data_IF_392144508142
#
_entry.id   IF_392144508142
#
_cell.length_a   1.000
_cell.length_b   1.000
_cell.length_c   1.000
_cell.angle_alpha   90.00
_cell.angle_beta   90.00
_cell.angle_gamma   90.00
#
_symmetry.space_group_name_H-M   'P 1'
#
loop_
_entity.id
_entity.type
_entity.pdbx_description
1 polymer ?
#
# COMPACT_ATOMS: atom_id res chain seq x y z
N UNK A 1 8.93 -30.13 -35.16
CA UNK A 1 9.72 -28.68 -34.63
C UNK A 1 9.33 -27.06 -34.12
N UNK A 2 8.32 -27.09 -35.24
CA UNK A 2 7.26 -25.67 -34.92
C UNK A 2 6.60 -25.74 -33.65
N UNK A 3 5.88 -27.13 -33.69
CA UNK A 3 4.67 -27.46 -32.63
C UNK A 3 6.12 -27.25 -31.16
N UNK A 4 6.71 -27.89 -31.06
CA UNK A 4 7.40 -27.77 -30.26
C UNK A 4 8.16 -26.91 -29.60
N UNK A 5 8.51 -25.52 -29.69
CA UNK A 5 8.53 -24.34 -29.89
C UNK A 5 7.34 -23.54 -28.85
N UNK A 6 6.22 -23.86 -29.71
CA UNK A 6 5.33 -23.47 -29.15
C UNK A 6 5.22 -23.35 -28.13
N UNK A 7 4.88 -24.77 -27.45
CA UNK A 7 4.98 -25.39 -25.95
C UNK A 7 5.85 -24.95 -25.28
N UNK A 8 6.64 -24.52 -25.83
CA UNK A 8 8.24 -23.86 -24.53
C UNK A 8 8.23 -22.08 -24.73
N UNK A 9 7.10 -21.92 -25.04
CA UNK A 9 6.72 -20.78 -25.61
C UNK A 9 5.76 -20.14 -24.41
N UNK A 10 4.63 -20.96 -24.39
CA UNK A 10 3.55 -21.18 -23.71
C UNK A 10 3.91 -21.57 -22.06
N UNK A 11 4.81 -22.10 -21.95
CA UNK A 11 5.59 -22.64 -20.72
C UNK A 11 6.04 -21.21 -19.67
N UNK A 12 7.18 -20.38 -20.87
CA UNK A 12 7.56 -19.56 -20.16
C UNK A 12 6.82 -18.26 -19.37
N UNK A 13 5.67 -18.00 -20.28
CA UNK A 13 4.60 -17.04 -20.29
C UNK A 13 3.53 -17.86 -18.79
N UNK A 14 3.80 -19.58 -18.32
CA UNK A 14 3.06 -19.88 -17.21
C UNK A 14 3.90 -19.21 -16.15
N UNK A 15 4.73 -19.43 -16.28
CA UNK A 15 5.82 -18.99 -14.79
C UNK A 15 5.96 -17.26 -14.35
N UNK A 16 6.46 -16.15 -15.48
CA UNK A 16 6.36 -14.90 -15.66
C UNK A 16 4.66 -14.67 -14.42
N UNK A 17 3.65 -14.86 -14.56
CA UNK A 17 2.30 -15.10 -13.56
C UNK A 17 2.65 -15.83 -12.04
N UNK A 18 3.77 -16.29 -11.57
CA UNK A 18 3.92 -16.98 -10.25
C UNK A 18 4.70 -15.69 -9.26
N UNK A 19 4.60 -14.23 -9.51
CA UNK A 19 5.52 -13.74 -9.11
C UNK A 19 4.63 -12.38 -8.69
N UNK A 20 3.70 -12.56 -8.29
CA UNK A 20 2.79 -11.73 -7.37
C UNK A 20 3.27 -11.78 -6.18
N UNK A 21 3.92 -11.03 -5.78
CA UNK A 21 4.75 -10.29 -4.39
C UNK A 21 3.38 -10.27 -3.49
N UNK A 22 2.72 -11.30 -2.87
CA UNK A 22 1.96 -11.05 -1.68
C UNK A 22 3.01 -10.47 -0.73
N UNK A 23 2.86 -8.96 -0.65
CA UNK A 23 3.11 -8.31 0.33
C UNK A 23 1.90 -9.02 1.50
N UNK A 24 2.78 -9.81 2.24
CA UNK A 24 1.91 -9.89 3.31
C UNK A 24 1.55 -9.00 4.56
N UNK A 25 0.52 -7.95 4.52
CA UNK A 25 0.31 -7.32 5.14
C UNK A 25 -0.03 -8.07 6.48
N UNK A 26 1.10 -7.89 7.16
CA UNK A 26 0.98 -8.60 8.71
C UNK A 26 0.59 -7.89 9.15
N UNK A 27 -0.82 -8.50 9.38
CA UNK A 27 -1.91 -7.80 10.89
C UNK A 27 -3.25 -7.84 9.82
N UNK A 28 -3.58 -6.73 9.07
CA UNK A 28 -4.92 -6.93 8.54
C UNK A 28 -4.84 -6.62 6.74
N UNK A 29 -5.60 -7.15 6.45
CA UNK A 29 -6.62 -7.46 4.66
C UNK A 29 -7.31 -6.49 4.59
N UNK A 30 -7.19 -5.48 3.64
CA UNK A 30 -8.50 -4.90 3.05
C UNK A 30 -9.46 -5.94 2.35
N UNK A 31 -10.61 -6.03 3.00
CA UNK A 31 -11.65 -6.66 1.97
C UNK A 31 -11.63 -6.75 0.33
N UNK A 32 -11.19 -5.54 0.25
CA UNK A 32 -11.58 -5.39 -1.53
C UNK A 32 -10.18 -4.77 -1.97
N UNK A 33 -9.49 -4.68 -3.30
CA UNK A 33 -9.02 -3.77 -3.85
C UNK A 33 -9.28 -3.01 -4.73
N UNK A 34 -8.65 -1.93 -5.23
CA UNK A 34 -8.88 -1.16 -6.38
C UNK A 34 -9.47 -2.19 -7.42
N UNK A 35 -10.56 -1.87 -8.12
CA UNK A 35 -10.76 -2.55 -9.35
C UNK A 35 -11.61 -3.89 -9.38
N UNK A 36 -11.67 -4.57 -8.10
CA UNK A 36 -12.61 -5.54 -8.26
C UNK A 36 -13.92 -5.51 -7.98
N UNK A 37 -14.46 -6.68 -8.30
CA UNK A 37 -16.36 -6.67 -8.49
C UNK A 37 -17.07 -5.60 -7.33
N UNK A 38 -16.60 -5.99 -5.66
CA UNK A 38 -16.84 -5.61 -4.80
C UNK A 38 -16.67 -3.64 -4.89
N UNK A 39 -15.71 -3.45 -5.39
CA UNK A 39 -15.08 -2.13 -5.28
C UNK A 39 -16.19 -1.01 -6.50
N UNK A 40 -16.10 -1.90 -7.34
CA UNK A 40 -16.90 -1.44 -8.49
C UNK A 40 -18.77 -1.59 -7.82
N UNK A 41 -19.18 -1.93 -6.79
CA UNK A 41 -20.54 -2.25 -6.91
C UNK A 41 -20.74 -1.20 -5.75
N UNK A 42 -20.02 -0.25 -5.02
CA UNK A 42 -20.45 0.77 -4.41
C UNK A 42 -20.55 1.72 -5.40
N UNK A 43 -21.61 3.07 -4.38
CA UNK A 43 -21.57 4.07 -5.54
C UNK A 43 -20.59 5.06 -5.27
N UNK A 44 -20.21 5.30 -4.06
CA UNK A 44 -19.28 6.56 -3.96
C UNK A 44 -18.08 6.10 -3.29
N UNK A 45 -16.96 7.04 -3.05
CA UNK A 45 -15.84 6.69 -2.43
C UNK A 45 -15.92 6.57 -1.00
N UNK A 46 -16.78 7.67 -0.53
CA UNK A 46 -17.38 7.17 0.80
C UNK A 46 -17.49 6.05 1.55
N UNK A 47 -19.27 5.28 0.78
CA UNK A 47 -19.30 3.90 1.10
C UNK A 47 -18.00 2.80 1.00
N UNK A 48 -17.40 2.98 -0.07
CA UNK A 48 -15.52 2.16 0.24
C UNK A 48 -15.01 2.34 1.49
N UNK A 49 -14.92 3.77 1.74
CA UNK A 49 -13.69 3.91 2.96
C UNK A 49 -14.68 3.48 3.80
N UNK A 50 -16.01 3.50 4.07
CA UNK A 50 -16.41 3.17 5.25
C UNK A 50 -16.25 1.41 5.37
N UNK A 51 -16.40 0.81 3.90
CA UNK A 51 -16.18 -0.85 4.39
C UNK A 51 -14.60 -1.24 4.47
N UNK A 52 -13.87 -0.19 4.41
CA UNK A 52 -12.66 -0.34 4.22
C UNK A 52 -11.73 0.22 6.03
N UNK A 53 -12.82 0.47 6.50
CA UNK A 53 -12.64 0.97 7.91
C UNK A 53 -11.97 -0.84 8.62
N UNK A 54 -11.04 -0.27 10.09
CA UNK A 54 -10.55 -1.59 10.60
C UNK A 54 -11.48 -1.67 11.71
N UNK A 55 -11.84 -2.67 11.70
CA UNK A 55 -12.89 -3.47 12.79
C UNK A 55 -11.67 -2.93 14.75
N UNK A 56 -12.71 -2.27 15.24
CA UNK A 56 -11.93 -2.06 16.55
C UNK A 56 -11.08 -2.27 17.30
N UNK A 57 -11.79 -3.74 17.64
CA UNK A 57 -11.25 -5.08 18.23
C UNK A 57 -9.68 -5.15 17.64
N UNK A 58 -9.90 -4.95 16.09
CA UNK A 58 -8.68 -5.62 15.33
C UNK A 58 -7.46 -4.61 15.30
N UNK A 59 -8.12 -3.43 15.25
CA UNK A 59 -6.97 -1.76 15.40
C UNK A 59 -6.11 -1.98 16.41
N UNK A 60 -6.82 -2.09 17.31
CA UNK A 60 -6.09 -1.95 18.96
C UNK A 60 -5.03 -3.23 18.97
N UNK A 61 -5.02 -4.47 18.19
CA UNK A 61 -4.42 -5.71 18.25
C UNK A 61 -3.42 -5.48 17.37
N UNK A 62 -3.29 -4.82 16.40
CA UNK A 62 -1.90 -3.96 15.34
C UNK A 62 -0.94 -3.95 15.97
N UNK A 63 0.32 -4.39 15.92
CA UNK A 63 1.75 -4.08 16.06
C UNK A 63 1.43 -2.26 15.41
N UNK A 64 2.80 -1.60 15.94
CA UNK A 64 2.69 -0.40 15.17
C UNK A 64 3.26 -0.12 13.61
N UNK A 65 4.60 -1.24 13.36
CA UNK A 65 4.98 -1.59 12.44
C UNK A 65 3.91 -2.26 11.68
N UNK A 66 2.72 -2.95 11.75
CA UNK A 66 1.96 -3.70 11.24
C UNK A 66 0.99 -2.56 10.69
N UNK A 67 0.53 -1.71 11.46
CA UNK A 67 -0.69 -0.79 11.28
C UNK A 67 0.16 0.16 10.68
N UNK A 68 1.33 0.78 10.58
CA UNK A 68 2.17 1.68 9.46
C UNK A 68 1.79 0.84 8.28
N UNK A 69 2.27 -0.20 7.87
CA UNK A 69 2.18 -1.16 6.77
C UNK A 69 0.43 -1.10 5.78
N UNK A 70 -0.39 -1.13 7.16
CA UNK A 70 -1.88 -0.85 6.53
C UNK A 70 -1.77 0.50 5.77
N UNK A 71 -1.87 1.48 6.62
CA UNK A 71 -1.93 2.47 6.68
C UNK A 71 -0.89 3.17 5.05
N UNK A 72 0.17 2.06 4.60
CA UNK A 72 1.08 2.71 3.68
C UNK A 72 0.21 2.55 1.95
N UNK A 73 -0.73 0.57 2.38
CA UNK A 73 -1.43 -0.24 1.50
C UNK A 73 -2.66 0.31 1.51
N UNK A 74 -2.85 1.14 1.79
CA UNK A 74 -4.59 1.79 2.01
C UNK A 74 -4.76 2.32 0.63
N UNK A 75 -6.13 2.00 -0.03
CA UNK A 75 -6.36 1.96 -1.25
C UNK A 75 -6.49 3.51 -1.85
N UNK A 76 -6.87 4.49 -0.77
CA UNK A 76 -7.11 5.94 -0.88
C UNK A 76 -5.72 6.77 -0.64
N UNK A 77 -4.63 5.84 0.03
CA UNK A 77 -3.37 6.43 0.43
C UNK A 77 -2.99 7.78 -0.63
N UNK A 78 -2.95 7.05 -1.91
CA UNK A 78 -2.55 8.37 -3.13
C UNK A 78 -3.31 9.69 -3.21
N UNK A 79 -4.52 9.37 -2.72
CA UNK A 79 -5.17 10.87 -2.61
C UNK A 79 -4.79 11.94 -2.40
N UNK A 80 -3.54 11.61 -1.64
CA UNK A 80 -2.94 12.78 -1.15
C UNK A 80 -2.08 13.86 -1.87
N UNK A 81 -1.91 13.18 -2.95
CA UNK A 81 -0.97 14.09 -4.05
C UNK A 81 -1.85 14.66 -5.01
N UNK A 82 -3.56 14.40 -5.07
CA UNK A 82 -4.58 15.36 -5.50
C UNK A 82 -4.63 17.00 -5.04
N UNK A 83 -3.72 16.85 -3.72
CA UNK A 83 -4.06 18.79 -3.30
C UNK A 83 -2.67 19.27 -3.24
N UNK A 84 -2.69 20.61 -3.56
CA UNK A 84 -1.69 21.26 -3.98
C UNK A 84 -0.43 21.43 -2.93
N UNK A 85 -1.01 21.28 -1.78
CA UNK A 85 -0.22 21.02 -0.67
C UNK A 85 0.21 20.16 0.00
N UNK A 86 1.04 19.12 0.34
CA UNK A 86 1.08 17.68 0.91
C UNK A 86 0.68 17.41 2.25
N UNK A 87 0.71 18.29 3.13
CA UNK A 87 0.52 18.62 4.27
C UNK A 87 -1.26 18.54 4.44
N UNK A 88 -1.87 19.36 3.26
CA UNK A 88 -3.23 19.41 3.04
C UNK A 88 -4.12 17.69 2.49
N UNK A 89 -3.61 17.56 2.10
CA UNK A 89 -3.57 16.12 1.31
C UNK A 89 -3.22 14.91 2.34
N UNK A 90 -2.32 14.98 3.16
CA UNK A 90 -2.05 14.15 4.25
C UNK A 90 -3.26 13.85 5.25
N UNK A 91 -3.47 15.19 5.73
CA UNK A 91 -4.29 15.68 6.42
C UNK A 91 -5.83 15.31 5.90
N UNK A 92 -6.09 15.28 5.50
CA UNK A 92 -7.15 15.31 4.27
C UNK A 92 -7.56 13.57 4.23
N UNK A 93 -6.01 12.55 3.54
CA UNK A 93 -6.37 11.40 3.73
C UNK A 93 -6.73 11.12 5.00
N UNK A 94 -5.84 11.43 6.08
CA UNK A 94 -5.66 11.04 7.77
C UNK A 94 -7.37 10.92 8.59
N UNK A 95 -7.87 11.84 8.19
CA UNK A 95 -9.34 11.80 8.39
C UNK A 95 -10.29 10.82 8.33
N UNK A 96 -10.15 10.22 6.72
CA UNK A 96 -11.49 9.45 6.53
C UNK A 96 -11.22 7.77 6.74
N UNK A 97 -9.68 7.80 7.02
CA UNK A 97 -9.65 5.96 7.54
C UNK A 97 -9.31 6.13 9.42
N UNK A 98 -9.58 5.41 10.06
CA UNK A 98 -8.68 4.89 11.74
C UNK A 98 -7.69 4.83 11.67
N UNK A 99 -7.08 3.98 10.67
CA UNK A 99 -5.77 3.41 10.80
C UNK A 99 -4.51 4.27 10.88
N UNK A 100 -5.13 5.56 10.17
CA UNK A 100 -4.19 7.00 10.38
C UNK A 100 -4.42 7.32 11.65
N UNK A 101 -5.38 7.55 12.23
CA UNK A 101 -6.08 7.81 13.71
C UNK A 101 -5.34 6.89 14.53
N UNK A 102 -5.36 6.09 14.75
CA UNK A 102 -4.56 5.39 15.32
C UNK A 102 -3.54 5.44 15.04
N UNK A 103 -2.69 5.29 14.38
CA UNK A 103 -1.18 5.18 14.03
C UNK A 103 -0.36 6.81 14.52
N UNK A 104 -1.37 7.53 14.75
CA UNK A 104 -0.63 8.97 14.92
C UNK A 104 -0.84 9.33 16.29
N UNK A 105 -1.72 8.33 17.32
CA UNK A 105 -1.14 8.89 18.35
C UNK A 105 -0.26 7.27 19.22
N UNK A 106 0.64 6.48 18.31
CA UNK A 106 1.45 5.76 18.96
C UNK A 106 2.62 6.57 18.86
N UNK A 107 2.99 6.11 20.05
CA UNK A 107 4.29 6.28 20.71
C UNK A 107 5.56 6.54 20.27
N UNK A 108 5.51 4.90 19.28
CA UNK A 108 6.51 4.10 19.23
C UNK A 108 6.57 4.48 17.50
N UNK A 109 5.63 5.46 16.92
CA UNK A 109 5.74 5.26 15.41
C UNK A 109 6.89 5.99 14.77
N UNK A 110 7.59 6.79 15.08
CA UNK A 110 8.81 7.38 15.05
C UNK A 110 9.60 6.06 14.92
N UNK A 111 9.99 5.47 15.61
CA UNK A 111 11.28 3.91 15.56
C UNK A 111 10.86 3.10 14.44
N UNK A 112 9.21 2.84 14.13
CA UNK A 112 8.73 2.29 13.34
C UNK A 112 9.00 2.51 11.87
N UNK A 113 8.58 4.06 11.87
CA UNK A 113 8.94 4.71 10.40
C UNK A 113 10.36 5.16 9.90
N UNK A 114 11.17 4.98 11.15
CA UNK A 114 13.06 4.87 10.53
C UNK A 114 13.08 3.45 10.13
N UNK A 115 12.47 2.68 10.95
CA UNK A 115 13.52 1.55 10.70
C UNK A 115 12.89 1.00 9.16
N UNK A 116 11.34 1.30 8.67
CA UNK A 116 10.82 0.90 7.34
C UNK A 116 11.49 1.64 6.46
N UNK A 117 12.03 3.00 6.79
CA UNK A 117 13.09 3.98 5.74
C UNK A 117 14.13 2.98 5.92
N UNK A 118 15.09 3.00 6.67
CA UNK A 118 15.91 1.79 6.48
C UNK A 118 16.21 0.76 5.73
N UNK A 119 14.99 0.35 5.65
CA UNK A 119 14.35 -1.46 5.47
C UNK A 119 14.59 -1.00 3.27
N UNK A 120 14.50 0.31 2.98
CA UNK A 120 14.40 0.88 1.59
C UNK A 120 15.76 0.95 0.81
N UNK A 121 15.66 0.06 0.11
CA UNK A 121 17.11 -0.68 -0.79
C UNK A 121 17.51 0.95 -1.32
N UNK A 122 18.70 1.77 -1.21
CA UNK A 122 19.30 2.93 -1.82
C UNK A 122 18.92 3.39 -3.10
N UNK A 123 18.12 2.89 -4.00
CA UNK A 123 17.33 3.45 -5.12
C UNK A 123 17.54 5.03 -5.18
N UNK A 124 17.01 5.60 -4.09
CA UNK A 124 17.21 6.93 -4.05
C UNK A 124 17.99 7.51 -4.09
N UNK A 125 19.57 7.21 -4.15
CA UNK A 125 20.50 7.83 -3.93
C UNK A 125 21.25 7.40 -5.12
N UNK A 126 20.42 6.32 -6.17
CA UNK A 126 20.95 6.35 -7.65
C UNK A 126 20.02 7.59 -8.57
N UNK A 127 19.01 7.73 -7.99
CA UNK A 127 18.07 9.06 -8.25
C UNK A 127 19.02 10.38 -8.19
N UNK A 128 19.75 10.37 -6.56
CA UNK A 128 19.82 11.81 -6.64
C UNK A 128 20.96 11.86 -7.17
N UNK A 129 22.04 10.67 -7.58
CA UNK A 129 23.58 11.02 -8.10
C UNK A 129 23.62 11.05 -9.79
N UNK A 130 22.74 11.25 -10.27
CA UNK A 130 21.95 11.30 -11.73
C UNK A 130 22.31 12.40 -12.17
N UNK A 131 21.44 13.55 -11.12
CA UNK A 131 21.54 15.03 -11.54
C UNK A 131 23.06 15.50 -11.74
N UNK A 132 24.12 14.99 -11.10
CA UNK A 132 25.65 15.38 -10.99
C UNK A 132 25.97 15.39 -12.13
N UNK A 133 25.71 14.92 -13.30
CA UNK A 133 26.59 14.86 -14.50
C UNK A 133 25.89 15.36 -15.64
N UNK A 134 25.54 16.42 -16.26
CA UNK A 134 25.37 16.86 -17.39
C UNK A 134 26.24 18.33 -17.10
#
# INVERSE_FOLDING_TARGET
MKKLFLLLFTFSCLYAVGQVSERATAGFEFPFKIGDAQWKSYSSAKERVAALQIPEDKLKSLTTADLLTVCLDFPYAMDMLAYDYPEVGFNAVCKEFNGYRELLTRKDLTDALLKKCEAIPAGIASILNKDEVT
#
